data_IF_890134845262
#
_entry.id   IF_890134845262
#
_cell.length_a   1.000
_cell.length_b   1.000
_cell.length_c   1.000
_cell.angle_alpha   90.00
_cell.angle_beta   90.00
_cell.angle_gamma   90.00
#
_symmetry.space_group_name_H-M   'P 1'
#
loop_
_entity.id
_entity.type
_entity.pdbx_description
1 polymer ?
#
# COMPACT_ATOMS: atom_id res chain seq x y z
N UNK A 1 40.54 61.71 -44.69
CA UNK A 1 40.49 62.27 -43.89
C UNK A 1 38.80 62.20 -43.54
N UNK A 2 38.04 62.69 -44.18
CA UNK A 2 36.45 62.72 -43.84
C UNK A 2 35.82 61.21 -44.19
N UNK A 3 36.14 60.44 -44.89
CA UNK A 3 35.32 59.12 -44.75
C UNK A 3 35.53 58.09 -43.90
N UNK A 4 37.23 57.82 -43.30
CA UNK A 4 37.54 57.39 -41.72
C UNK A 4 36.02 57.99 -40.63
N UNK A 5 36.07 59.51 -40.41
CA UNK A 5 35.37 59.64 -40.04
C UNK A 5 33.91 59.06 -39.88
N UNK A 6 33.29 59.49 -41.16
CA UNK A 6 31.52 59.10 -41.53
C UNK A 6 31.89 57.10 -40.95
N UNK A 7 32.64 56.56 -41.44
CA UNK A 7 32.97 55.19 -41.37
C UNK A 7 32.94 54.79 -39.36
N UNK A 8 33.82 55.20 -38.78
CA UNK A 8 33.43 55.26 -37.30
C UNK A 8 31.99 55.93 -36.67
N UNK A 9 31.87 57.41 -37.40
CA UNK A 9 30.58 57.49 -36.93
C UNK A 9 29.20 56.64 -37.19
N UNK A 10 29.12 56.08 -38.09
CA UNK A 10 28.04 54.63 -38.60
C UNK A 10 28.44 53.75 -37.76
N UNK A 11 29.52 53.18 -37.46
CA UNK A 11 29.70 52.00 -36.65
C UNK A 11 29.10 52.35 -35.39
N UNK A 12 29.36 53.80 -34.45
CA UNK A 12 29.24 53.82 -33.13
C UNK A 12 27.68 53.67 -33.25
N UNK A 13 26.94 54.44 -34.20
CA UNK A 13 25.54 54.38 -34.76
C UNK A 13 24.59 53.17 -34.46
N UNK A 14 25.64 52.04 -34.86
CA UNK A 14 25.25 50.62 -34.97
C UNK A 14 25.04 50.06 -34.10
N UNK A 15 26.41 50.19 -33.29
CA UNK A 15 27.06 49.58 -32.21
C UNK A 15 25.44 49.89 -30.69
N UNK A 16 25.33 50.96 -30.49
CA UNK A 16 24.45 52.04 -29.85
C UNK A 16 22.98 51.61 -30.02
N UNK A 17 22.67 51.29 -31.23
CA UNK A 17 21.45 50.95 -31.91
C UNK A 17 21.83 49.46 -31.33
N UNK A 18 22.51 48.50 -31.64
CA UNK A 18 22.50 46.70 -31.31
C UNK A 18 22.42 47.10 -29.43
N UNK A 19 22.98 47.57 -28.99
CA UNK A 19 23.36 47.78 -27.29
C UNK A 19 22.03 48.22 -26.97
N UNK A 20 21.33 49.30 -27.49
CA UNK A 20 20.05 49.72 -27.23
C UNK A 20 18.73 48.96 -27.50
N UNK A 21 19.24 47.85 -28.30
CA UNK A 21 17.88 46.57 -28.59
C UNK A 21 17.99 45.61 -27.74
N UNK A 22 19.31 45.50 -27.80
CA UNK A 22 19.50 44.17 -26.45
C UNK A 22 19.21 44.55 -25.67
N UNK A 23 19.52 46.02 -24.71
CA UNK A 23 19.34 46.11 -23.06
C UNK A 23 17.47 46.43 -23.46
N UNK A 24 17.25 46.59 -24.41
CA UNK A 24 15.76 46.83 -24.29
C UNK A 24 14.95 45.54 -24.74
N UNK A 25 15.78 43.89 -24.96
CA UNK A 25 14.75 42.66 -25.13
C UNK A 25 15.31 42.27 -23.34
N UNK A 26 16.64 42.40 -23.09
CA UNK A 26 16.78 41.82 -21.68
C UNK A 26 15.73 42.28 -20.52
N UNK A 27 15.64 43.12 -20.82
CA UNK A 27 14.52 44.21 -19.53
C UNK A 27 12.95 43.61 -19.67
N UNK A 28 12.66 43.11 -21.54
CA UNK A 28 11.29 42.36 -21.29
C UNK A 28 11.77 40.84 -20.69
N UNK A 29 12.68 40.12 -21.34
CA UNK A 29 12.73 38.79 -20.88
C UNK A 29 12.87 38.52 -19.29
N UNK A 30 13.85 39.96 -18.56
CA UNK A 30 14.08 39.59 -17.29
C UNK A 30 12.35 40.14 -16.60
N UNK A 31 11.12 40.77 -17.02
CA UNK A 31 9.96 41.37 -16.65
C UNK A 31 9.17 39.93 -16.85
N UNK A 32 9.56 38.80 -17.73
CA UNK A 32 8.58 37.52 -17.91
C UNK A 32 9.42 36.88 -17.15
N UNK A 33 10.19 36.57 -16.56
CA UNK A 33 11.08 35.48 -15.71
C UNK A 33 10.32 36.05 -14.73
N UNK A 34 10.31 37.39 -14.13
CA UNK A 34 9.86 38.12 -12.41
C UNK A 34 8.09 37.39 -12.56
N UNK A 35 7.58 37.58 -13.79
CA UNK A 35 6.34 37.17 -13.76
C UNK A 35 5.96 35.42 -13.65
N UNK A 36 6.79 34.84 -14.29
CA UNK A 36 7.07 33.53 -14.37
C UNK A 36 7.25 32.92 -13.06
N UNK A 37 7.98 33.66 -12.25
CA UNK A 37 8.52 33.70 -10.54
C UNK A 37 7.23 33.36 -9.84
N UNK A 38 6.83 34.81 -10.10
CA UNK A 38 5.43 35.04 -9.18
C UNK A 38 4.31 34.16 -9.63
N UNK A 39 4.02 33.49 -10.66
CA UNK A 39 3.24 32.64 -10.71
C UNK A 39 3.71 31.02 -10.04
N UNK A 40 4.55 30.67 -10.27
CA UNK A 40 5.15 29.36 -9.82
C UNK A 40 5.20 29.29 -8.31
N UNK A 41 5.42 30.52 -7.67
CA UNK A 41 5.42 31.03 -6.28
C UNK A 41 3.96 30.82 -5.65
N UNK A 42 2.88 31.20 -6.38
CA UNK A 42 1.42 31.34 -6.16
C UNK A 42 1.25 29.73 -6.47
N UNK A 43 1.56 29.45 -7.47
CA UNK A 43 0.81 27.64 -7.69
C UNK A 43 1.90 26.92 -6.62
N UNK A 44 2.63 27.12 -6.01
CA UNK A 44 3.45 26.35 -5.41
C UNK A 44 2.48 26.60 -4.06
N UNK A 45 2.28 27.97 -3.43
CA UNK A 45 1.07 27.97 -2.13
C UNK A 45 0.26 26.99 -2.49
N UNK A 46 -0.65 27.05 -3.35
CA UNK A 46 -1.98 26.30 -3.42
C UNK A 46 -1.92 25.03 -3.48
N UNK A 47 -0.67 24.21 -4.18
CA UNK A 47 -0.23 23.31 -4.09
C UNK A 47 -0.08 22.52 -3.24
N UNK A 48 0.94 23.12 -2.05
CA UNK A 48 1.09 23.09 -0.24
C UNK A 48 -0.04 23.27 0.62
N UNK A 49 -1.19 24.06 0.13
CA UNK A 49 -2.37 23.90 1.21
C UNK A 49 -3.69 22.85 0.28
N UNK A 50 -3.48 22.48 -0.96
CA UNK A 50 -3.89 21.17 -1.30
C UNK A 50 -3.74 19.77 -1.04
N UNK A 51 -2.03 19.85 -0.72
CA UNK A 51 -1.51 18.83 -0.10
C UNK A 51 -1.91 18.64 1.48
N UNK A 52 -1.68 19.54 2.18
CA UNK A 52 -2.08 19.51 3.03
C UNK A 52 -3.92 19.32 3.38
N UNK A 53 -4.53 19.93 2.63
CA UNK A 53 -5.96 19.74 2.96
C UNK A 53 -6.28 18.32 2.52
N UNK A 54 -5.56 17.71 1.39
CA UNK A 54 -5.92 16.24 1.00
C UNK A 54 -5.07 14.78 2.11
N UNK A 55 -4.25 15.37 2.61
CA UNK A 55 -3.36 15.07 4.12
C UNK A 55 -4.64 15.00 5.38
N UNK A 56 -5.33 15.90 5.35
CA UNK A 56 -6.18 16.09 6.55
C UNK A 56 -7.46 15.08 6.49
N UNK A 57 -8.03 15.15 5.07
CA UNK A 57 -8.92 14.59 4.38
C UNK A 57 -8.77 12.95 4.84
N UNK A 58 -7.43 12.44 4.47
CA UNK A 58 -7.04 10.95 4.55
C UNK A 58 -6.88 10.34 5.79
N UNK A 59 -6.19 11.67 6.88
CA UNK A 59 -6.39 10.93 8.51
C UNK A 59 -7.92 10.77 8.96
N UNK A 60 -8.64 12.30 8.29
CA UNK A 60 -10.10 11.87 8.56
C UNK A 60 -11.08 10.62 8.08
N UNK A 61 -10.15 10.10 7.14
CA UNK A 61 -11.41 8.96 6.77
C UNK A 61 -10.58 7.59 7.43
N UNK A 62 -9.37 7.88 7.16
CA UNK A 62 -8.66 6.62 8.40
C UNK A 62 -9.28 6.55 9.42
N UNK A 63 -9.35 7.66 10.70
CA UNK A 63 -9.73 7.68 11.64
C UNK A 63 -11.24 7.00 11.75
N UNK A 64 -12.00 7.60 10.56
CA UNK A 64 -13.77 7.09 10.51
C UNK A 64 -13.58 5.57 10.62
N UNK A 65 -12.79 5.55 9.37
CA UNK A 65 -13.21 3.83 9.04
C UNK A 65 -13.00 2.77 10.01
N UNK A 66 -11.55 3.20 10.75
CA UNK A 66 -11.08 2.66 12.16
C UNK A 66 -11.98 2.45 13.23
N UNK A 67 -12.90 3.68 13.44
CA UNK A 67 -13.99 3.43 14.16
C UNK A 67 -15.25 2.63 14.16
N UNK A 68 -15.85 2.61 12.94
CA UNK A 68 -16.47 1.92 12.10
C UNK A 68 -16.12 0.37 11.78
N UNK A 69 -14.75 -0.23 11.54
CA UNK A 69 -14.48 -1.51 11.80
C UNK A 69 -14.64 -2.32 13.46
N UNK A 70 -14.23 -1.21 14.24
CA UNK A 70 -14.14 -1.86 15.75
C UNK A 70 -15.77 -1.79 16.11
N UNK A 71 -16.40 -0.92 15.61
CA UNK A 71 -18.07 -1.21 16.11
C UNK A 71 -18.71 -2.32 15.45
N UNK A 72 -18.10 -3.08 14.29
CA UNK A 72 -18.78 -3.91 13.05
C UNK A 72 -18.37 -5.09 13.96
N UNK A 73 -16.63 -4.68 14.65
CA UNK A 73 -15.90 -6.15 14.69
C UNK A 73 -16.74 -7.01 16.25
N UNK A 74 -17.33 -5.99 16.92
CA UNK A 74 -17.77 -6.30 18.26
C UNK A 74 -19.31 -7.18 17.78
N UNK A 75 -19.83 -6.83 16.93
CA UNK A 75 -21.07 -7.89 17.24
C UNK A 75 -20.90 -9.12 15.76
N UNK A 76 -20.31 -9.19 15.17
CA UNK A 76 -19.62 -9.98 14.39
C UNK A 76 -19.13 -11.14 15.38
N UNK A 77 -18.06 -10.74 16.28
CA UNK A 77 -17.41 -11.37 16.91
C UNK A 77 -18.17 -12.35 17.79
N UNK A 78 -19.59 -11.06 18.08
CA UNK A 78 -20.17 -11.85 19.48
C UNK A 78 -21.30 -12.85 18.37
N UNK A 79 -21.24 -12.60 17.71
CA UNK A 79 -22.42 -13.50 16.63
C UNK A 79 -21.14 -15.57 16.49
N UNK A 80 -20.21 -14.88 15.87
CA UNK A 80 -19.17 -15.87 15.90
C UNK A 80 -19.25 -16.82 17.39
N UNK A 81 -19.32 -15.98 18.42
CA UNK A 81 -18.42 -16.93 19.48
C UNK A 81 -20.06 -17.34 20.10
N UNK A 82 -21.12 -16.92 20.24
CA UNK A 82 -22.50 -17.47 20.03
C UNK A 82 -22.78 -18.63 19.08
N UNK A 83 -22.34 -18.90 18.11
CA UNK A 83 -22.80 -19.94 17.30
C UNK A 83 -21.67 -21.03 17.38
N UNK A 84 -20.36 -20.32 18.21
CA UNK A 84 -19.39 -21.27 18.38
C UNK A 84 -19.76 -22.03 20.08
N UNK A 85 -20.41 -21.80 20.98
CA UNK A 85 -21.12 -21.67 22.24
C UNK A 85 -22.02 -22.66 22.02
N UNK A 86 -23.53 -23.14 21.04
CA UNK A 86 -24.03 -23.43 20.72
C UNK A 86 -23.71 -24.72 20.17
N UNK A 87 -22.97 -24.81 19.16
CA UNK A 87 -22.40 -25.86 18.38
C UNK A 87 -21.24 -27.00 19.45
N UNK A 88 -20.84 -26.43 20.51
CA UNK A 88 -20.27 -27.26 21.95
C UNK A 88 -20.86 -27.84 23.11
N UNK A 89 -22.04 -27.02 23.37
CA UNK A 89 -23.17 -27.11 24.44
C UNK A 89 -24.45 -28.07 24.27
N UNK A 90 -25.03 -28.02 23.14
CA UNK A 90 -26.66 -28.06 22.73
C UNK A 90 -26.23 -29.70 22.08
N UNK A 91 -25.56 -30.50 21.44
CA UNK A 91 -25.36 -31.57 20.39
C UNK A 91 -26.40 -30.90 19.59
N UNK A 92 -26.31 -29.62 18.52
CA UNK A 92 -27.13 -29.76 17.76
C UNK A 92 -27.58 -31.04 17.04
N UNK A 93 -28.62 -30.74 16.11
CA UNK A 93 -29.14 -31.57 15.05
C UNK A 93 -28.62 -31.10 13.92
N UNK A 94 -28.49 -32.21 13.15
CA UNK A 94 -27.19 -32.10 11.74
C UNK A 94 -28.15 -31.12 10.75
N UNK A 95 -29.30 -30.55 10.70
CA UNK A 95 -30.23 -28.99 10.24
C UNK A 95 -29.14 -27.57 10.78
N UNK A 96 -29.28 -27.63 11.98
CA UNK A 96 -28.60 -27.58 13.11
C UNK A 96 -27.26 -27.14 13.40
N UNK A 97 -26.67 -27.72 12.88
CA UNK A 97 -24.68 -27.91 12.61
C UNK A 97 -24.48 -27.00 11.48
N UNK A 98 -25.22 -27.27 10.46
CA UNK A 98 -25.27 -26.87 8.93
C UNK A 98 -25.80 -25.06 9.36
N UNK A 99 -26.68 -24.77 9.78
CA UNK A 99 -26.92 -23.18 10.16
C UNK A 99 -25.74 -22.69 11.07
N UNK A 100 -25.40 -23.16 12.15
CA UNK A 100 -24.26 -22.57 12.65
C UNK A 100 -22.70 -22.56 11.52
N UNK A 101 -22.10 -23.36 10.98
CA UNK A 101 -21.73 -23.14 10.30
C UNK A 101 -21.64 -22.35 9.54
N UNK A 102 -22.60 -22.08 8.71
CA UNK A 102 -22.56 -20.70 7.78
C UNK A 102 -22.82 -19.59 8.40
N UNK A 103 -23.21 -19.98 9.97
CA UNK A 103 -22.99 -18.28 10.38
C UNK A 103 -21.37 -18.00 10.81
N UNK A 104 -20.71 -19.01 11.39
CA UNK A 104 -19.25 -19.11 11.18
C UNK A 104 -18.42 -18.85 10.19
N UNK A 105 -18.97 -18.98 9.09
CA UNK A 105 -18.26 -18.57 7.84
C UNK A 105 -18.61 -17.80 7.30
N UNK A 106 -19.46 -16.80 7.32
CA UNK A 106 -20.46 -15.59 7.63
C UNK A 106 -19.47 -14.71 7.88
N UNK A 107 -19.73 -14.77 9.72
CA UNK A 107 -18.99 -13.88 10.54
C UNK A 107 -17.22 -14.05 10.22
N UNK A 108 -16.41 -14.79 9.79
CA UNK A 108 -15.45 -14.91 9.60
C UNK A 108 -15.10 -13.89 8.00
N UNK A 109 -15.83 -14.53 7.07
CA UNK A 109 -15.83 -13.54 6.10
C UNK A 109 -16.05 -12.20 6.25
N UNK A 110 -16.74 -11.88 6.92
CA UNK A 110 -17.25 -10.19 7.61
C UNK A 110 -15.84 -9.56 7.91
N UNK A 111 -15.32 -10.32 9.10
CA UNK A 111 -13.99 -10.03 9.66
C UNK A 111 -12.56 -9.85 8.59
N UNK A 112 -12.71 -10.86 7.73
CA UNK A 112 -11.61 -10.72 6.52
C UNK A 112 -11.81 -9.21 5.93
N UNK A 113 -13.40 -9.08 5.65
CA UNK A 113 -13.37 -7.80 4.56
C UNK A 113 -13.42 -6.80 5.64
N UNK A 114 -14.07 -6.54 6.55
CA UNK A 114 -13.39 -5.19 7.26
C UNK A 114 -12.10 -5.21 7.39
N UNK A 115 -11.01 -6.10 7.56
CA UNK A 115 -9.72 -6.14 7.70
C UNK A 115 -8.96 -5.95 6.50
N UNK A 116 -9.61 -5.89 5.04
CA UNK A 116 -9.40 -5.69 3.96
C UNK A 116 -9.47 -4.24 3.41
N UNK A 117 -10.71 -3.61 4.11
CA UNK A 117 -10.78 -2.47 4.03
C UNK A 117 -10.03 -1.68 4.46
N UNK A 118 -10.02 -1.54 5.82
CA UNK A 118 -8.98 -1.00 6.97
C UNK A 118 -7.44 -1.25 6.42
N UNK A 119 -6.95 -2.36 5.67
CA UNK A 119 -5.62 -2.18 5.21
C UNK A 119 -5.14 -1.67 3.71
N UNK A 120 -6.52 -1.36 3.25
CA UNK A 120 -6.45 -0.63 1.69
C UNK A 120 -6.74 0.84 2.13
N UNK A 121 -7.43 1.45 2.77
CA UNK A 121 -7.81 2.64 3.31
C UNK A 121 -6.26 3.50 3.90
N UNK A 122 -5.22 2.40 4.51
CA UNK A 122 -4.29 3.06 5.84
C UNK A 122 -3.33 4.02 5.20
N UNK A 123 -3.45 4.11 4.58
CA UNK A 123 -2.56 5.61 3.49
C UNK A 123 -1.28 5.38 4.05
N UNK A 124 -0.44 4.83 3.86
CA UNK A 124 1.00 4.22 4.25
C UNK A 124 1.03 3.40 5.50
N UNK A 125 1.83 2.18 5.22
CA UNK A 125 2.24 1.43 5.88
C UNK A 125 2.96 1.56 6.97
N UNK A 126 2.35 1.84 8.26
CA UNK A 126 3.67 2.01 9.10
C UNK A 126 4.20 0.73 9.39
N UNK A 127 5.04 0.32 8.74
CA UNK A 127 5.65 -1.45 8.54
C UNK A 127 7.05 -1.16 10.18
N UNK A 128 6.15 -2.33 11.60
CA UNK A 128 7.18 -2.08 12.49
C UNK A 128 8.18 -3.47 12.40
N UNK A 129 9.03 -2.93 11.51
CA UNK A 129 10.19 -3.78 10.93
C UNK A 129 11.18 -3.82 12.00
N UNK A 130 11.17 -5.49 12.17
CA UNK A 130 12.19 -6.36 13.17
C UNK A 130 13.43 -7.33 12.50
N UNK A 131 14.16 -7.22 13.29
CA UNK A 131 15.10 -8.90 12.84
C UNK A 131 14.00 -9.63 12.63
N UNK A 132 13.38 -10.88 11.73
CA UNK A 132 12.85 -11.86 11.89
C UNK A 132 13.55 -12.93 11.07
N UNK A 133 13.32 -14.11 12.01
CA UNK A 133 13.67 -15.52 10.56
C UNK A 133 12.63 -16.00 9.94
N UNK A 134 12.83 -15.65 8.84
CA UNK A 134 11.43 -15.69 7.45
C UNK A 134 11.17 -17.29 7.87
N UNK A 135 11.81 -18.10 7.65
CA UNK A 135 11.33 -19.68 7.76
C UNK A 135 10.50 -20.07 8.90
N UNK A 136 10.86 -19.36 10.25
CA UNK A 136 10.14 -19.30 11.34
C UNK A 136 8.24 -18.72 11.11
N UNK A 137 8.34 -18.01 10.31
CA UNK A 137 7.04 -16.99 9.70
C UNK A 137 6.43 -17.83 8.90
N UNK A 138 7.33 -18.66 7.79
CA UNK A 138 6.73 -19.33 6.77
C UNK A 138 6.04 -20.52 7.54
N UNK A 139 6.80 -21.09 8.14
CA UNK A 139 6.47 -22.48 8.72
C UNK A 139 5.02 -22.31 9.90
N UNK A 140 5.00 -20.87 10.48
CA UNK A 140 3.79 -20.81 11.62
C UNK A 140 2.66 -21.02 10.73
N UNK A 141 3.06 -20.26 9.35
CA UNK A 141 1.87 -20.93 8.00
C UNK A 141 1.47 -21.86 7.67
N UNK A 142 2.14 -22.65 7.51
CA UNK A 142 2.62 -23.89 7.16
C UNK A 142 1.87 -25.00 8.41
N UNK A 143 2.73 -24.64 9.27
CA UNK A 143 1.21 -25.97 10.66
C UNK A 143 0.25 -25.34 10.75
N UNK A 144 -0.43 -24.03 11.10
CA UNK A 144 -1.79 -23.84 11.07
C UNK A 144 -2.70 -24.28 9.73
N UNK A 145 -2.11 -24.18 8.37
CA UNK A 145 -2.49 -24.81 7.05
C UNK A 145 -2.57 -26.04 6.83
N UNK A 146 -1.82 -26.68 7.46
CA UNK A 146 -1.42 -28.23 6.94
C UNK A 146 -2.62 -29.06 7.21
N UNK A 147 -3.82 -28.81 8.44
CA UNK A 147 -5.09 -29.19 8.28
C UNK A 147 -6.10 -29.57 7.33
N UNK A 148 -5.99 -27.97 6.62
CA UNK A 148 -7.00 -27.84 5.74
C UNK A 148 -6.60 -28.31 4.33
N UNK A 149 -4.77 -28.41 4.65
CA UNK A 149 -4.62 -29.45 2.92
C UNK A 149 -4.96 -30.71 2.98
N UNK A 150 -4.84 -31.09 3.96
CA UNK A 150 -4.94 -32.57 4.77
C UNK A 150 -6.27 -32.74 4.28
N UNK A 151 -7.67 -32.29 4.81
CA UNK A 151 -8.73 -32.32 4.40
C UNK A 151 -9.21 -32.31 2.82
N UNK A 152 -8.11 -31.90 2.17
CA UNK A 152 -8.39 -32.08 0.29
C UNK A 152 -6.86 -33.39 0.07
N UNK A 153 -6.94 -33.83 1.28
CA UNK A 153 -5.19 -34.85 0.65
C UNK A 153 -4.23 -34.08 0.15
N UNK A 154 -3.98 -33.00 -0.33
CA UNK A 154 -2.99 -32.16 0.00
C UNK A 154 -1.61 -32.21 0.88
N UNK A 155 -0.39 -32.14 0.17
CA UNK A 155 0.47 -32.19 0.46
C UNK A 155 1.06 -30.74 1.04
N UNK A 156 1.60 -30.25 1.64
CA UNK A 156 2.67 -28.81 1.98
C UNK A 156 4.35 -29.25 1.89
N UNK A 157 5.13 -29.28 0.47
CA UNK A 157 6.19 -29.45 0.77
C UNK A 157 7.17 -28.11 1.39
N UNK A 158 7.70 -27.85 2.71
CA UNK A 158 8.42 -26.53 2.73
C UNK A 158 10.28 -26.45 2.50
N UNK A 159 10.52 -26.13 1.95
CA UNK A 159 12.47 -26.18 1.78
C UNK A 159 12.84 -24.47 1.91
N UNK A 160 13.70 -24.82 2.92
CA UNK A 160 14.34 -22.79 3.36
C UNK A 160 15.78 -23.64 3.41
N UNK A 161 15.79 -21.62 2.89
CA UNK A 161 17.38 -21.19 3.26
C UNK A 161 17.43 -20.27 4.97
N UNK A 162 17.87 -20.71 5.65
CA UNK A 162 17.88 -20.19 6.67
C UNK A 162 18.06 -18.65 6.62
N UNK A 163 17.31 -17.26 7.00
CA UNK A 163 17.54 -16.12 6.45
C UNK A 163 16.85 -14.87 7.35
N UNK A 164 17.24 -14.18 8.18
CA UNK A 164 17.43 -13.01 8.98
C UNK A 164 16.87 -11.76 8.11
N UNK A 165 15.90 -11.32 7.90
CA UNK A 165 15.17 -10.22 7.04
C UNK A 165 15.06 -9.20 8.31
N UNK A 166 14.93 -8.10 7.84
CA UNK A 166 14.19 -6.96 8.55
C UNK A 166 12.80 -6.65 8.13
N UNK A 167 11.75 -7.17 8.43
CA UNK A 167 9.96 -6.85 8.38
C UNK A 167 9.28 -6.84 9.00
N UNK A 168 8.01 -6.69 8.60
CA UNK A 168 7.12 -6.58 9.74
C UNK A 168 6.53 -8.42 9.42
N UNK A 169 6.64 -9.32 11.24
CA UNK A 169 6.29 -10.27 11.18
C UNK A 169 4.25 -10.60 10.72
N UNK A 170 3.77 -9.36 11.72
CA UNK A 170 2.41 -9.70 11.56
C UNK A 170 2.05 -10.17 9.79
N UNK A 171 2.26 -8.94 9.75
CA UNK A 171 2.24 -7.68 7.85
C UNK A 171 2.56 -9.48 7.00
N UNK A 172 3.76 -9.70 6.99
CA UNK A 172 4.37 -10.95 6.38
C UNK A 172 3.75 -12.26 6.37
N UNK A 173 3.01 -12.68 7.56
CA UNK A 173 2.09 -14.15 8.12
C UNK A 173 0.83 -14.12 7.22
N UNK A 174 0.72 -12.74 7.39
CA UNK A 174 -1.16 -12.20 6.57
C UNK A 174 -0.70 -12.73 5.34
N UNK A 175 0.53 -11.86 4.33
CA UNK A 175 0.52 -12.36 2.97
C UNK A 175 1.01 -13.59 2.54
N UNK A 176 1.65 -14.30 3.49
CA UNK A 176 1.97 -16.15 2.99
C UNK A 176 0.61 -16.91 3.10
N UNK A 177 0.19 -16.53 4.53
CA UNK A 177 -1.58 -17.16 4.93
C UNK A 177 -2.27 -16.97 4.12
N UNK A 178 -2.32 -16.18 3.37
CA UNK A 178 -3.54 -15.52 2.09
C UNK A 178 -3.13 -16.51 0.57
N UNK A 179 -1.39 -16.47 0.52
CA UNK A 179 -1.52 -17.03 -0.54
C UNK A 179 -1.09 -18.79 -0.88
N UNK A 180 -1.08 -19.46 0.87
CA UNK A 180 -1.27 -20.94 0.73
C UNK A 180 -2.61 -21.21 1.07
N UNK A 181 -3.69 -20.44 1.95
CA UNK A 181 -4.79 -20.69 1.64
C UNK A 181 -5.53 -20.56 0.17
N UNK A 182 -4.79 -20.08 -0.94
CA UNK A 182 -5.17 -19.58 -2.09
C UNK A 182 -4.49 -20.93 -2.34
N UNK A 183 -3.59 -21.21 -2.27
CA UNK A 183 -2.62 -22.67 -3.29
C UNK A 183 -3.73 -23.67 -2.99
N UNK A 184 -4.17 -23.89 -1.62
CA UNK A 184 -4.95 -24.63 -0.69
C UNK A 184 -6.16 -24.92 -1.78
N UNK A 185 -7.17 -24.21 -1.94
CA UNK A 185 -8.35 -23.57 -2.58
C UNK A 185 -8.81 -24.11 -3.88
N UNK A 186 -7.39 -23.40 -4.71
CA UNK A 186 -7.36 -23.35 -6.16
C UNK A 186 -6.94 -24.66 -6.74
N UNK A 187 -5.56 -25.43 -6.04
CA UNK A 187 -5.25 -26.90 -6.19
C UNK A 187 -6.23 -27.57 -6.31
N UNK A 188 -6.10 -28.99 -7.25
CA UNK A 188 -6.51 -30.08 -7.26
C UNK A 188 -6.57 -30.97 -6.41
N UNK A 189 -7.03 -31.66 -5.93
CA UNK A 189 -7.03 -33.06 -4.48
C UNK A 189 -5.76 -33.87 -4.95
N UNK A 190 -4.83 -34.29 -3.84
CA UNK A 190 -3.75 -34.77 -4.14
C UNK A 190 -3.02 -34.80 -4.85
N UNK A 191 -2.67 -32.98 -4.45
CA UNK A 191 -1.26 -32.52 -5.12
C UNK A 191 -0.32 -31.71 -4.09
N UNK A 192 0.69 -31.52 -4.52
CA UNK A 192 1.69 -30.82 -3.23
C UNK A 192 1.67 -29.70 -3.96
N UNK A 193 1.74 -28.46 -2.84
CA UNK A 193 1.76 -27.48 -2.52
C UNK A 193 3.47 -27.13 -2.02
N UNK A 194 4.38 -26.74 -2.94
CA UNK A 194 5.41 -26.47 -2.77
C UNK A 194 6.11 -24.79 -2.04
N UNK A 195 6.80 -24.42 -0.86
CA UNK A 195 6.96 -22.88 -0.65
C UNK A 195 8.82 -23.02 -0.70
N UNK A 196 9.34 -22.77 -1.20
CA UNK A 196 11.21 -22.72 -1.57
C UNK A 196 11.43 -20.85 -0.79
N UNK A 197 12.07 -20.67 0.06
CA UNK A 197 13.13 -19.94 0.57
C UNK A 197 14.07 -19.91 -0.09
N UNK A 198 14.45 -18.85 -0.67
CA UNK A 198 15.81 -18.85 -1.40
C UNK A 198 16.82 -17.80 -1.12
N UNK A 199 17.53 -17.94 -1.28
CA UNK A 199 18.81 -16.48 -0.92
C UNK A 199 19.43 -15.61 -2.52
N UNK A 200 18.41 -15.05 -2.99
CA UNK A 200 19.21 -14.75 -4.40
C UNK A 200 20.33 -13.51 -4.20
N UNK A 201 21.59 -14.41 -4.66
CA UNK A 201 23.04 -13.53 -4.50
C UNK A 201 22.44 -12.28 -5.82
N UNK A 202 22.62 -11.16 -5.90
CA UNK A 202 22.25 -10.23 -6.54
C UNK A 202 23.97 -9.59 -7.29
#
# INVERSE_FOLDING_TARGET
MLGLTILVALSLAIITLLVWKNARNTRKNIATLISFNQVIAQKNIVLEDTVQALERAQEQNQKFLKLIAHDLRNPIGAMSSASQLLFVEQQPSDHQKQILTIIQESSSKALSLISEILYNNSGGISLKKESVSFEEVVQSCVDMLSHKAAEKSQTIAFTFEPVLISLDREKIWRVVSNLVTNAIKFSYTNQSIRINIQHKKI
#
